data_IF_612903003222
#
_entry.id   IF_612903003222
#
_cell.length_a   1.000
_cell.length_b   1.000
_cell.length_c   1.000
_cell.angle_alpha   90.00
_cell.angle_beta   90.00
_cell.angle_gamma   90.00
#
_symmetry.space_group_name_H-M   'P 1'
#
loop_
_entity.id
_entity.type
_entity.pdbx_description
1 polymer ?
#
# COMPACT_ATOMS: atom_id res chain seq x y z
N UNK A 1 28.53 33.21 28.78
CA UNK A 1 28.30 32.62 27.70
C UNK A 1 29.05 31.15 27.85
N UNK A 2 28.16 29.76 27.74
CA UNK A 2 28.96 28.63 27.61
C UNK A 2 28.24 27.86 26.75
N UNK A 3 28.64 27.16 25.61
CA UNK A 3 27.89 26.38 24.66
C UNK A 3 28.48 25.22 24.57
N UNK A 4 28.03 23.82 25.12
CA UNK A 4 28.60 22.58 25.10
C UNK A 4 28.85 22.02 23.80
N UNK A 5 30.00 21.55 23.20
CA UNK A 5 30.28 21.14 22.16
C UNK A 5 28.87 20.49 21.61
N UNK A 6 28.49 20.26 20.42
CA UNK A 6 27.57 19.22 20.03
C UNK A 6 28.26 18.01 19.63
N UNK A 7 27.87 16.59 19.31
CA UNK A 7 28.42 15.69 18.67
C UNK A 7 28.40 15.88 17.87
N UNK A 8 29.46 15.60 15.96
CA UNK A 8 29.43 15.37 15.12
C UNK A 8 28.15 14.96 14.52
N UNK A 9 27.75 15.17 13.69
CA UNK A 9 26.74 15.17 13.23
C UNK A 9 26.58 13.57 12.09
N UNK A 10 26.62 12.33 12.30
CA UNK A 10 26.36 11.46 11.91
C UNK A 10 26.19 11.50 10.16
N UNK A 11 26.69 11.01 9.36
CA UNK A 11 26.87 10.94 7.88
C UNK A 11 25.36 10.37 7.87
N UNK A 12 24.56 11.60 6.83
CA UNK A 12 23.16 11.19 6.65
C UNK A 12 22.86 10.44 5.32
N UNK A 13 23.23 8.89 5.58
CA UNK A 13 22.90 7.96 4.69
C UNK A 13 21.53 8.39 4.62
N UNK A 14 21.64 9.33 3.10
CA UNK A 14 20.08 9.48 2.79
C UNK A 14 19.12 8.41 2.46
N UNK A 15 18.07 8.10 3.53
CA UNK A 15 17.10 6.60 3.25
C UNK A 15 17.01 6.35 2.08
N UNK A 16 17.42 5.94 1.46
CA UNK A 16 17.77 5.44 -0.27
C UNK A 16 16.01 5.32 -0.24
N UNK A 17 15.40 4.65 0.11
CA UNK A 17 13.79 4.18 0.06
C UNK A 17 13.31 5.86 0.21
N UNK A 18 13.38 6.52 0.98
CA UNK A 18 13.04 8.28 0.90
C UNK A 18 13.12 8.37 -0.30
N UNK A 19 14.33 8.76 -0.55
CA UNK A 19 14.42 9.19 -2.44
C UNK A 19 13.94 8.89 -3.37
N UNK A 20 13.91 7.52 -3.42
CA UNK A 20 13.33 6.94 -4.33
C UNK A 20 11.46 6.84 -4.44
N UNK A 21 11.33 6.92 -3.34
CA UNK A 21 9.67 7.64 -3.22
C UNK A 21 9.40 8.70 -3.45
N UNK A 22 10.10 9.91 -3.11
CA UNK A 22 10.23 11.20 -3.94
C UNK A 22 10.36 11.29 -5.28
N UNK A 23 11.09 10.44 -5.82
CA UNK A 23 11.45 10.18 -7.63
C UNK A 23 10.19 9.80 -8.19
N UNK A 24 9.17 8.46 -7.48
CA UNK A 24 8.04 7.94 -7.56
C UNK A 24 6.86 9.16 -7.36
N UNK A 25 7.07 10.05 -6.76
CA UNK A 25 5.93 10.87 -6.40
C UNK A 25 6.37 12.01 -7.22
N UNK A 26 7.71 12.33 -8.51
CA UNK A 26 7.56 13.70 -9.06
C UNK A 26 6.69 13.03 -10.35
N UNK A 27 7.35 11.72 -10.87
CA UNK A 27 6.72 10.85 -11.68
C UNK A 27 5.14 10.99 -11.79
N UNK A 28 4.34 10.48 -10.79
CA UNK A 28 3.13 11.05 -10.43
C UNK A 28 2.41 12.54 -10.58
N UNK A 29 3.00 13.33 -9.94
CA UNK A 29 2.59 14.53 -10.04
C UNK A 29 2.84 15.03 -11.80
N UNK A 30 3.91 14.83 -12.23
CA UNK A 30 4.03 15.00 -13.83
C UNK A 30 3.15 14.58 -14.80
N UNK A 31 2.68 12.94 -14.57
CA UNK A 31 1.25 12.65 -15.21
C UNK A 31 -0.35 13.16 -14.98
N UNK A 32 0.11 13.58 -14.25
CA UNK A 32 -1.40 14.31 -13.44
C UNK A 32 -2.07 14.45 -11.76
N UNK A 33 -2.68 14.02 -11.09
CA UNK A 33 -3.30 14.43 -9.82
C UNK A 33 -2.64 13.10 -9.15
N UNK A 34 -1.66 13.33 -8.64
CA UNK A 34 -1.02 12.48 -7.67
C UNK A 34 -1.70 12.20 -6.44
N UNK A 35 -2.50 12.47 -5.80
CA UNK A 35 -3.30 11.79 -4.94
C UNK A 35 -4.68 12.04 -4.88
N UNK A 36 -5.63 11.27 -5.95
CA UNK A 36 -7.04 11.48 -6.45
C UNK A 36 -8.20 10.79 -5.09
N UNK A 37 -9.11 11.14 -5.03
CA UNK A 37 -9.93 10.66 -4.01
C UNK A 37 -11.26 10.83 -4.90
N UNK A 38 -11.27 9.90 -6.13
CA UNK A 38 -12.08 9.10 -6.74
C UNK A 38 -12.67 7.85 -6.12
N UNK A 39 -11.47 7.22 -6.08
CA UNK A 39 -11.86 6.06 -5.67
C UNK A 39 -13.22 5.67 -4.64
N UNK A 40 -14.35 4.69 -4.87
CA UNK A 40 -15.43 4.30 -4.12
C UNK A 40 -15.40 2.95 -3.29
N UNK A 41 -14.47 2.42 -2.49
CA UNK A 41 -14.75 1.12 -1.93
C UNK A 41 -16.30 0.67 -1.95
N UNK A 42 -16.43 -0.76 -1.69
CA UNK A 42 -18.36 -0.83 -1.48
C UNK A 42 -18.08 -2.66 -0.37
N UNK A 43 -16.86 -2.61 -0.04
CA UNK A 43 -16.71 -3.68 0.37
C UNK A 43 -15.09 -3.38 1.87
N UNK A 44 -15.82 -3.53 2.59
CA UNK A 44 -14.85 -4.30 3.71
C UNK A 44 -14.09 -5.42 4.25
N UNK A 45 -12.84 -5.72 4.82
CA UNK A 45 -12.24 -6.76 4.54
C UNK A 45 -12.61 -7.61 5.81
N UNK A 46 -13.52 -7.32 6.82
CA UNK A 46 -13.75 -7.76 7.80
C UNK A 46 -14.80 -8.47 8.15
N UNK A 47 -15.66 -7.46 6.84
CA UNK A 47 -16.98 -8.44 7.05
C UNK A 47 -17.13 -9.44 6.13
N UNK A 48 -15.93 -9.23 4.86
CA UNK A 48 -15.82 -10.24 4.21
C UNK A 48 -15.25 -11.05 4.32
N UNK A 49 -14.74 -11.59 5.35
CA UNK A 49 -14.25 -12.56 6.14
C UNK A 49 -15.26 -13.42 7.14
N UNK A 50 -15.73 -12.60 7.51
CA UNK A 50 -17.14 -12.76 8.56
C UNK A 50 -18.23 -13.95 7.62
N UNK A 51 -18.74 -13.00 6.10
CA UNK A 51 -19.25 -13.58 5.33
C UNK A 51 -19.22 -15.03 4.58
N UNK A 52 -18.25 -14.57 4.63
CA UNK A 52 -17.37 -15.90 3.42
C UNK A 52 -16.87 -17.23 4.41
N UNK A 53 -16.24 -16.64 5.71
CA UNK A 53 -15.53 -17.90 6.38
C UNK A 53 -16.25 -19.29 6.08
N UNK A 54 -16.93 -19.77 6.01
CA UNK A 54 -17.77 -21.28 6.22
C UNK A 54 -17.95 -21.76 4.76
N UNK A 55 -17.63 -20.88 3.79
CA UNK A 55 -17.82 -21.20 2.28
C UNK A 55 -16.96 -22.05 1.85
N UNK A 56 -16.85 -22.91 0.79
CA UNK A 56 -16.21 -23.55 0.21
C UNK A 56 -15.59 -22.69 -1.06
N UNK A 57 -14.67 -23.25 -1.88
CA UNK A 57 -13.85 -22.37 -2.89
C UNK A 57 -15.23 -22.51 -3.99
N UNK A 58 -16.07 -23.85 -4.67
CA UNK A 58 -16.97 -23.96 -5.50
C UNK A 58 -18.18 -23.14 -5.07
N UNK A 59 -18.51 -22.66 -4.17
CA UNK A 59 -19.57 -22.13 -3.63
C UNK A 59 -19.80 -20.29 -3.81
N UNK A 60 -18.15 -19.59 -3.19
CA UNK A 60 -17.89 -19.51 -3.55
C UNK A 60 -17.19 -18.68 -5.27
N UNK A 61 -17.20 -19.59 -6.24
CA UNK A 61 -16.81 -19.09 -7.33
C UNK A 61 -18.30 -19.29 -7.72
N UNK A 62 -19.68 -19.78 -7.12
CA UNK A 62 -20.90 -19.86 -8.36
C UNK A 62 -21.54 -18.52 -7.84
N UNK A 63 -20.66 -17.79 -6.88
CA UNK A 63 -21.66 -16.40 -6.25
C UNK A 63 -21.01 -15.45 -7.07
N UNK A 64 -19.96 -15.54 -7.62
CA UNK A 64 -19.12 -14.74 -8.55
C UNK A 64 -19.36 -13.30 -8.24
N UNK A 65 -19.17 -13.01 -7.02
CA UNK A 65 -19.57 -11.56 -6.47
C UNK A 65 -18.00 -10.61 -6.81
N UNK A 66 -18.59 -9.90 -7.36
CA UNK A 66 -17.46 -8.64 -7.35
C UNK A 66 -17.06 -7.88 -6.80
N UNK A 67 -16.32 -7.35 -5.75
CA UNK A 67 -16.08 -6.11 -4.50
C UNK A 67 -14.98 -5.33 -4.85
N UNK A 68 -15.11 -4.24 -4.51
CA UNK A 68 -13.64 -3.08 -4.38
C UNK A 68 -13.52 -2.59 -2.70
N UNK A 69 -12.21 -3.14 -2.45
CA UNK A 69 -11.61 -2.79 -1.36
C UNK A 69 -10.55 -1.65 -1.16
N UNK A 70 -10.28 -1.19 -0.55
CA UNK A 70 -9.10 0.15 -0.67
C UNK A 70 -8.51 -0.69 0.88
N UNK A 71 -7.13 -0.12 0.95
CA UNK A 71 -6.36 -0.29 2.55
C UNK A 71 -5.01 0.25 2.06
N UNK A 72 -4.46 -0.27 3.11
CA UNK A 72 -2.90 -0.30 3.30
C UNK A 72 -2.16 -1.48 2.73
N UNK A 73 -1.14 -0.74 1.72
CA UNK A 73 -0.46 -2.41 0.92
C UNK A 73 0.86 -2.30 1.95
N UNK A 74 0.30 -3.97 3.37
CA UNK A 74 1.60 -3.96 4.06
C UNK A 74 2.54 -5.09 3.19
N UNK A 75 2.27 -6.12 2.42
CA UNK A 75 3.53 -6.76 1.79
C UNK A 75 2.70 -6.77 0.31
N UNK A 76 3.30 -7.24 -0.32
CA UNK A 76 3.44 -8.09 -1.87
C UNK A 76 4.53 -8.77 -2.10
N UNK A 77 4.11 -10.55 -2.56
CA UNK A 77 4.71 -10.85 -3.04
C UNK A 77 4.61 -11.43 -4.34
N UNK A 78 5.89 -11.03 -5.53
CA UNK A 78 5.96 -11.45 -6.64
C UNK A 78 6.42 -12.63 -6.66
N UNK A 79 5.41 -13.28 -7.45
CA UNK A 79 5.45 -14.71 -8.76
C UNK A 79 5.58 -14.80 -9.86
N UNK A 80 6.37 -13.91 -11.00
CA UNK A 80 6.32 -13.69 -12.41
C UNK A 80 5.00 -12.70 -12.75
N UNK A 81 4.03 -13.88 -12.99
CA UNK A 81 2.81 -13.32 -13.57
C UNK A 81 1.89 -13.07 -12.86
N UNK A 82 1.76 -13.43 -11.70
CA UNK A 82 0.93 -13.22 -10.20
C UNK A 82 1.80 -12.96 -9.51
N UNK A 83 1.03 -12.26 -8.40
CA UNK A 83 1.55 -11.24 -7.45
C UNK A 83 -0.03 -11.44 -6.32
N UNK A 84 0.56 -11.58 -5.35
CA UNK A 84 -0.37 -11.36 -3.85
C UNK A 84 0.51 -10.16 -3.11
N UNK A 85 -1.20 -9.74 -2.62
CA UNK A 85 -0.69 -8.68 -1.50
C UNK A 85 -1.60 -8.98 -0.47
N UNK A 86 -1.00 -7.85 0.62
CA UNK A 86 -1.85 -7.97 2.39
C UNK A 86 -1.67 -6.88 2.51
#
# INVERSE_FOLDING_TARGET
MNQAPQPPAAPVDENKLIAERREKLRGLRAAGVAYPNDFRPDACAGDLQQETSGLDADTLAAQARRVKVAGRMLGKRVMGKASFAR
#
